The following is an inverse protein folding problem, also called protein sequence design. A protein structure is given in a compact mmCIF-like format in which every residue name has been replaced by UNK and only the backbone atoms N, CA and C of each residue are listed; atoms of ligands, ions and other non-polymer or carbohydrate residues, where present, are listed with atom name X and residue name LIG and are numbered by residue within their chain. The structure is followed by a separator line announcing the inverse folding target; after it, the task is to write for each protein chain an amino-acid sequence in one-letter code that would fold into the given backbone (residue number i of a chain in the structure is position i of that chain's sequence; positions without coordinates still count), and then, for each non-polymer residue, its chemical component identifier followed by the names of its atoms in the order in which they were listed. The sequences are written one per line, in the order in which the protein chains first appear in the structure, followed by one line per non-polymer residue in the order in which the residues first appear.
data_IF_496960671479
#
_entry.id   IF_496960671479
#
_cell.length_a   1.000
_cell.length_b   1.000
_cell.length_c   1.000
_cell.angle_alpha   90.00
_cell.angle_beta   90.00
_cell.angle_gamma   90.00
#
_symmetry.space_group_name_H-M   'P 1'
#
loop_
_entity.id
_entity.type
_entity.pdbx_description
1 polymer ?
#
# COMPACT_ATOMS: atom_id res chain seq x y z
N UNK A 1 -26.97 -25.38 26.02
CA UNK A 1 -26.27 -25.53 24.64
C UNK A 1 -25.84 -24.55 23.68
N UNK A 2 -27.14 -23.73 23.73
CA UNK A 2 -27.42 -22.53 22.90
C UNK A 2 -26.86 -21.24 22.74
N UNK A 3 -26.20 -21.27 24.24
CA UNK A 3 -25.31 -19.58 24.70
C UNK A 3 -24.07 -20.12 24.38
N UNK A 4 -23.18 -20.95 24.76
CA UNK A 4 -22.04 -21.85 24.22
C UNK A 4 -21.44 -21.66 22.86
N UNK A 5 -22.33 -21.95 21.69
CA UNK A 5 -22.10 -21.90 20.46
C UNK A 5 -22.17 -20.48 20.01
N UNK A 6 -22.90 -19.93 20.67
CA UNK A 6 -22.60 -18.27 20.29
C UNK A 6 -21.54 -17.44 21.02
N UNK A 7 -21.54 -17.79 21.62
CA UNK A 7 -19.69 -16.92 22.46
C UNK A 7 -18.58 -17.72 21.62
N UNK A 8 -18.66 -19.09 21.39
CA UNK A 8 -17.71 -19.43 20.34
C UNK A 8 -17.61 -18.58 18.88
N UNK A 9 -18.61 -18.23 18.13
CA UNK A 9 -18.93 -17.69 16.82
C UNK A 9 -18.28 -16.41 17.16
N UNK A 10 -18.81 -15.74 18.03
CA UNK A 10 -18.51 -14.35 18.09
C UNK A 10 -17.04 -14.00 18.79
N UNK A 11 -16.42 -15.15 19.30
CA UNK A 11 -14.78 -15.12 19.42
C UNK A 11 -14.12 -15.12 18.20
N UNK A 12 -14.65 -16.22 17.30
CA UNK A 12 -14.05 -16.51 16.05
C UNK A 12 -14.25 -15.07 15.34
N UNK A 13 -14.99 -14.49 15.22
CA UNK A 13 -15.39 -13.42 14.49
C UNK A 13 -14.30 -12.05 14.40
N UNK A 14 -14.51 -12.21 16.02
CA UNK A 14 -13.48 -11.31 16.75
C UNK A 14 -11.96 -11.23 16.47
N UNK A 15 -11.58 -12.89 16.71
CA UNK A 15 -10.16 -12.85 16.40
C UNK A 15 -10.09 -12.63 14.83
N UNK A 16 -10.80 -13.12 13.52
CA UNK A 16 -10.34 -12.56 12.73
C UNK A 16 -10.52 -11.30 11.86
N UNK A 17 -11.62 -10.37 12.70
CA UNK A 17 -11.27 -8.86 12.61
C UNK A 17 -9.98 -8.26 13.19
N UNK A 18 -9.55 -9.13 14.40
CA UNK A 18 -8.20 -8.67 14.90
C UNK A 18 -6.82 -8.74 13.96
N UNK A 19 -6.99 -10.34 13.39
CA UNK A 19 -6.02 -10.65 12.52
C UNK A 19 -5.84 -9.54 11.53
N UNK A 20 -7.36 -9.47 10.49
CA UNK A 20 -7.34 -8.79 9.54
C UNK A 20 -6.56 -6.92 9.74
N UNK A 21 -6.88 -6.63 10.67
CA UNK A 21 -6.12 -5.07 11.36
C UNK A 21 -4.85 -5.23 11.59
N UNK A 22 -4.45 -6.29 11.90
CA UNK A 22 -3.37 -6.78 12.31
C UNK A 22 -2.33 -6.92 11.00
N UNK A 23 -2.58 -7.83 9.77
CA UNK A 23 -1.97 -7.53 8.68
C UNK A 23 -2.53 -6.96 7.82
N UNK A 24 -3.26 -6.00 8.08
CA UNK A 24 -3.63 -5.11 6.93
C UNK A 24 -2.38 -3.43 7.24
N UNK A 25 -2.32 -3.60 8.52
CA UNK A 25 -0.97 -2.62 9.44
C UNK A 25 0.45 -3.10 8.67
N UNK A 26 0.42 -4.24 9.21
CA UNK A 26 1.94 -4.62 8.77
C UNK A 26 1.75 -5.07 7.39
N UNK A 27 0.93 -4.96 6.73
CA UNK A 27 1.02 -4.96 5.15
C UNK A 27 1.70 -3.46 4.61
N UNK A 28 1.03 -2.62 5.20
CA UNK A 28 1.55 -1.33 4.96
C UNK A 28 2.96 -1.27 5.60
N UNK A 29 3.60 -1.36 6.66
CA UNK A 29 5.16 -1.30 7.38
C UNK A 29 5.88 -2.14 6.50
N UNK A 30 5.46 -3.42 5.59
CA UNK A 30 6.23 -4.09 5.08
C UNK A 30 6.76 -3.32 3.62
N UNK A 31 5.60 -2.74 3.09
CA UNK A 31 5.43 -1.70 1.96
C UNK A 31 6.18 -1.08 1.88
N UNK A 32 6.59 0.00 2.96
CA UNK A 32 7.61 1.06 3.77
C UNK A 32 8.74 0.65 3.28
N UNK A 33 8.87 -0.69 4.01
CA UNK A 33 10.45 -1.19 4.09
C UNK A 33 10.98 -1.27 3.10
N UNK A 34 10.40 -2.30 1.93
CA UNK A 34 10.42 -2.38 0.76
C UNK A 34 10.66 -1.31 -0.50
N UNK A 35 9.60 -0.40 -0.09
CA UNK A 35 9.94 0.48 -1.30
C UNK A 35 11.55 1.35 -0.46
N UNK A 36 12.03 1.23 1.11
CA UNK A 36 13.11 1.80 1.18
C UNK A 36 14.24 0.81 0.77
N UNK A 37 14.15 -0.51 0.78
CA UNK A 37 15.66 -0.87 0.37
C UNK A 37 15.31 -0.87 -1.01
N UNK A 38 14.53 -1.09 -1.83
CA UNK A 38 14.16 -0.63 -3.13
C UNK A 38 15.23 -0.01 -3.52
N UNK A 39 15.46 1.58 -2.53
CA UNK A 39 16.53 2.62 -3.10
C UNK A 39 18.16 2.56 -2.67
N UNK A 40 18.27 1.34 -2.31
CA UNK A 40 19.99 0.80 -1.84
C UNK A 40 20.05 0.16 -3.77
N UNK A 41 21.88 -0.21 -3.35
CA UNK A 41 22.32 -0.54 -4.55
C UNK A 41 22.41 -2.00 -4.63
N UNK A 42 20.89 -2.81 -4.56
CA UNK A 42 20.53 -3.94 -4.24
C UNK A 42 20.30 -4.45 -6.10
N UNK A 43 20.26 -5.67 -6.02
CA UNK A 43 19.65 -6.27 -7.20
C UNK A 43 18.04 -6.09 -7.24
N UNK A 44 17.71 -6.24 -6.16
CA UNK A 44 15.96 -5.89 -6.00
C UNK A 44 15.86 -5.01 -5.97
N UNK A 45 16.21 -3.40 -5.70
CA UNK A 45 16.07 -2.13 -6.40
C UNK A 45 16.15 -1.65 -8.04
N UNK A 46 16.30 -2.64 -8.71
CA UNK A 46 16.88 -2.80 -10.28
C UNK A 46 15.44 -2.10 -11.06
N UNK A 47 14.70 -2.95 -10.93
CA UNK A 47 13.09 -2.24 -11.61
C UNK A 47 12.95 -1.01 -11.12
N UNK A 48 13.01 -0.69 -9.85
CA UNK A 48 12.22 0.16 -9.39
C UNK A 48 13.26 1.43 -9.36
N UNK A 49 14.51 1.12 -9.79
CA UNK A 49 15.18 2.84 -10.42
C UNK A 49 14.70 2.75 -11.78
N UNK A 50 14.35 2.11 -12.82
CA UNK A 50 14.06 1.75 -14.02
C UNK A 50 12.43 2.56 -14.35
N UNK A 51 11.46 2.23 -13.01
CA UNK A 51 10.41 2.87 -12.44
C UNK A 51 10.95 4.44 -11.89
N UNK A 52 11.73 4.96 -11.67
CA UNK A 52 11.64 5.82 -10.99
C UNK A 52 12.38 7.20 -12.53
N UNK A 53 13.06 6.46 -13.50
CA UNK A 53 13.40 7.24 -14.74
C UNK A 53 12.16 7.40 -15.18
N UNK A 54 11.31 6.08 -15.24
CA UNK A 54 10.30 6.68 -16.79
C UNK A 54 8.66 7.15 -15.85
N UNK A 55 9.09 6.85 -14.41
CA UNK A 55 8.12 7.87 -13.57
C UNK A 55 6.25 7.31 -14.24
N UNK A 56 6.27 6.45 -14.05
CA UNK A 56 5.00 5.17 -14.69
C UNK A 56 5.37 4.08 -14.19
N UNK A 57 3.58 3.74 -13.04
CA UNK A 57 3.24 3.00 -12.78
C UNK A 57 3.10 1.51 -13.65
N UNK A 58 3.13 0.69 -13.11
CA UNK A 58 2.69 -0.85 -14.30
C UNK A 58 1.10 -1.06 -14.32
N UNK A 59 0.39 -0.19 -14.08
CA UNK A 59 -0.63 -0.41 -13.77
C UNK A 59 -1.38 -1.48 -12.46
N UNK A 60 -2.33 -1.18 -12.05
CA UNK A 60 -3.12 -1.19 -10.83
C UNK A 60 -3.01 -3.00 -10.44
N UNK A 61 -3.62 -3.77 -11.34
CA UNK A 61 -3.71 -5.20 -11.57
C UNK A 61 -2.04 -5.71 -11.39
N UNK A 62 -1.59 -5.43 -12.37
CA UNK A 62 -0.03 -6.29 -12.56
C UNK A 62 1.13 -5.74 -11.25
N UNK A 63 0.81 -4.65 -10.41
CA UNK A 63 1.21 -4.40 -9.19
C UNK A 63 0.17 -5.17 -7.87
N UNK A 64 -0.59 -5.50 -7.98
CA UNK A 64 -1.60 -6.18 -6.88
C UNK A 64 -0.82 -7.86 -7.23
N UNK A 65 -1.02 -8.32 -8.65
CA UNK A 65 -0.31 -9.62 -8.28
C UNK A 65 1.18 -9.74 -8.00
N UNK A 66 1.98 -8.77 -7.85
CA UNK A 66 3.30 -8.51 -7.81
C UNK A 66 3.70 -8.66 -6.13
N UNK A 67 2.25 -7.96 -5.73
CA UNK A 67 2.44 -7.90 -3.90
C UNK A 67 1.58 -9.01 -3.50
N UNK A 68 0.51 -10.02 -4.35
CA UNK A 68 0.30 -11.12 -3.91
C UNK A 68 1.10 -12.36 -3.97
N UNK A 69 1.84 -12.36 -4.99
CA UNK A 69 3.07 -13.09 -5.13
C UNK A 69 4.11 -13.22 -3.96
N UNK A 70 4.61 -11.80 -3.92
CA UNK A 70 5.50 -11.43 -3.27
C UNK A 70 5.30 -11.86 -1.45
N UNK A 71 4.17 -12.18 -1.50
CA UNK A 71 3.61 -12.03 -0.14
C UNK A 71 3.16 -13.61 0.53
N UNK A 72 2.77 -14.38 -0.51
CA UNK A 72 2.36 -15.29 -0.46
C UNK A 72 2.55 -16.17 1.04
N UNK A 73 3.90 -16.13 0.78
CA UNK A 73 4.44 -17.32 2.17
C UNK A 73 4.11 -16.64 3.63
N UNK A 74 4.23 -15.72 3.54
CA UNK A 74 3.89 -15.05 5.10
C UNK A 74 2.03 -14.78 4.90
N UNK A 75 1.27 -15.11 3.99
CA UNK A 75 0.00 -15.15 3.93
C UNK A 75 -0.81 -16.50 5.04
N UNK A 76 0.00 -17.60 4.80
CA UNK A 76 -0.43 -18.96 5.26
C UNK A 76 -0.46 -18.79 6.59
N UNK A 77 0.55 -18.34 6.92
CA UNK A 77 1.17 -19.09 9.04
C UNK A 77 -0.37 -18.83 10.07
N UNK A 78 -0.71 -18.21 9.76
CA UNK A 78 -1.83 -17.82 10.54
C UNK A 78 -3.28 -18.45 10.69
N UNK A 79 -3.60 -19.49 9.97
CA UNK A 79 -4.27 -20.85 9.30
C UNK A 79 -4.08 -22.07 10.40
N UNK A 80 -2.73 -21.87 10.88
CA UNK A 80 -1.91 -22.88 11.91
C UNK A 80 -2.93 -22.57 13.33
N UNK A 81 -3.07 -21.22 13.52
CA UNK A 81 -3.38 -20.88 14.75
C UNK A 81 -5.26 -20.97 14.40
N UNK A 82 -5.95 -20.66 13.57
CA UNK A 82 -7.20 -20.82 13.14
C UNK A 82 -7.30 -20.62 12.02
N UNK A 83 -8.50 -21.16 11.50
CA UNK A 83 -9.28 -20.87 10.31
C UNK A 83 -9.67 -18.83 10.39
N UNK A 84 -10.13 -19.08 11.62
CA UNK A 84 -11.03 -17.69 11.18
C UNK A 84 -9.63 -16.34 11.31
N UNK A 85 -8.68 -16.91 12.26
CA UNK A 85 -7.20 -15.85 12.00
C UNK A 85 -6.51 -15.97 10.65
N UNK A 86 -6.21 -17.17 9.96
CA UNK A 86 -6.12 -17.24 8.63
C UNK A 86 -6.79 -16.60 7.61
N UNK A 87 -8.11 -16.82 7.96
CA UNK A 87 -9.22 -15.94 6.73
C UNK A 87 -8.62 -14.49 7.26
N UNK A 88 -8.83 -14.07 8.46
CA UNK A 88 -8.63 -12.91 8.56
C UNK A 88 -7.34 -12.06 8.06
N UNK A 89 -6.29 -12.76 8.51
CA UNK A 89 -5.06 -12.25 8.02
C UNK A 89 -4.98 -11.95 6.44
N UNK A 90 -5.47 -13.57 6.16
CA UNK A 90 -4.95 -13.25 4.23
C UNK A 90 -5.84 -12.32 4.04
N UNK A 91 -7.32 -11.96 4.25
CA UNK A 91 -7.84 -10.61 3.91
C UNK A 91 -7.47 -9.50 4.26
N UNK A 92 -6.82 -9.10 5.50
CA UNK A 92 -6.14 -7.99 5.48
C UNK A 92 -5.17 -7.51 4.56
N UNK A 93 -4.45 -8.65 4.27
CA UNK A 93 -2.59 -8.33 3.71
C UNK A 93 -3.79 -7.99 2.28
N UNK A 94 -4.45 -9.02 1.62
CA UNK A 94 -4.85 -8.55 0.15
C UNK A 94 -5.30 -7.42 -0.01
N UNK A 95 -6.58 -6.97 1.18
CA UNK A 95 -7.15 -6.05 0.96
C UNK A 95 -6.17 -4.52 0.89
N UNK A 96 -5.28 -4.81 1.91
CA UNK A 96 -4.05 -3.59 1.73
C UNK A 96 -2.90 -3.56 0.28
N UNK A 97 -2.88 -5.12 -0.29
CA UNK A 97 -2.49 -5.14 -1.53
C UNK A 97 -3.13 -4.11 -2.67
N UNK A 98 -4.35 -4.81 -2.90
CA UNK A 98 -5.36 -4.03 -3.75
C UNK A 98 -5.30 -2.55 -3.26
N UNK A 99 -5.65 -1.67 -2.38
CA UNK A 99 -5.94 -0.51 -1.87
C UNK A 99 -4.41 0.42 -2.29
N UNK A 100 -3.00 -0.57 -2.03
CA UNK A 100 -1.66 0.10 -2.35
C UNK A 100 -1.32 -0.05 -3.71
N UNK A 101 -1.99 -0.68 -4.37
CA UNK A 101 -1.53 -0.84 -6.26
C UNK A 101 -2.44 0.00 -6.31
N UNK A 102 -3.67 0.23 -5.74
CA UNK A 102 -4.48 1.20 -6.51
C UNK A 102 -3.88 2.56 -6.02
N UNK A 103 -3.45 3.10 -4.95
CA UNK A 103 -2.63 4.61 -4.49
C UNK A 103 -1.66 4.90 -4.99
N UNK A 104 -0.83 4.30 -5.52
CA UNK A 104 0.71 4.17 -6.49
C UNK A 104 -0.14 4.69 -7.94
N UNK A 105 -0.63 3.70 -8.19
CA UNK A 105 -1.23 4.30 -9.71
C UNK A 105 -2.29 5.63 -9.80
N UNK A 106 -2.56 5.83 -8.79
CA UNK A 106 -3.29 6.90 -8.65
C UNK A 106 -2.61 8.38 -8.28
N UNK A 107 -0.97 8.05 -7.57
CA UNK A 107 -0.67 8.92 -7.70
C UNK A 107 0.45 9.05 -8.41
N UNK A 108 0.73 8.22 -9.58
CA UNK A 108 1.39 8.77 -10.97
C UNK A 108 0.09 9.56 -11.88
N UNK A 109 -0.67 8.96 -12.33
CA UNK A 109 -1.65 9.83 -12.92
C UNK A 109 -2.31 10.69 -12.53
N UNK A 110 -3.09 10.54 -11.03
CA UNK A 110 -3.88 11.53 -10.66
C UNK A 110 -3.68 11.96 -9.41
N UNK A 111 -2.38 12.23 -8.59
CA UNK A 111 -2.28 12.64 -7.02
C UNK A 111 -3.30 13.54 -6.83
N UNK A 112 -4.15 14.88 -7.29
CA UNK A 112 -5.05 15.41 -6.76
C UNK A 112 -6.12 14.64 -6.36
N UNK A 113 -6.25 13.27 -7.00
CA UNK A 113 -7.59 12.88 -6.06
C UNK A 113 -7.14 12.00 -5.24
N UNK A 114 -5.55 11.86 -4.53
CA UNK A 114 -5.18 10.98 -3.67
C UNK A 114 -5.82 12.06 -2.00
N UNK A 115 -6.99 11.84 -1.74
CA UNK A 115 -8.00 12.75 -0.76
C UNK A 115 -7.38 11.83 1.17
N UNK A 116 -7.36 11.00 1.06
CA UNK A 116 -6.78 10.45 2.02
C UNK A 116 -5.70 10.71 2.65
N UNK A 117 -4.61 11.55 1.91
CA UNK A 117 -3.18 12.12 2.47
C UNK A 117 -2.92 13.84 1.89
N UNK A 118 -2.65 14.41 2.78
CA UNK A 118 -2.62 16.12 2.68
C UNK A 118 -1.82 16.15 1.30
N UNK A 119 -0.85 15.51 1.67
CA UNK A 119 0.39 15.17 0.68
C UNK A 119 0.49 13.70 -0.18
N UNK A 120 0.19 13.39 -1.72
CA UNK A 120 0.37 12.35 -2.24
C UNK A 120 1.80 12.06 -2.22
N UNK A 121 2.30 11.58 -1.37
CA UNK A 121 3.77 11.13 -0.88
C UNK A 121 4.95 10.57 -2.02
N UNK A 122 4.29 9.70 -2.33
CA UNK A 122 4.88 8.62 -4.10
C UNK A 122 4.95 9.95 -4.75
N UNK A 123 3.84 10.53 -5.21
CA UNK A 123 4.31 11.87 -6.39
C UNK A 123 5.16 12.34 -5.89
N UNK A 124 5.13 13.00 -4.85
CA UNK A 124 6.41 14.09 -4.45
C UNK A 124 7.81 13.59 -4.38
N UNK A 125 7.75 12.23 -3.53
CA UNK A 125 9.06 11.17 -3.82
C UNK A 125 9.62 10.94 -5.37
N UNK A 126 8.71 10.62 -6.51
CA UNK A 126 9.51 10.78 -7.90
C UNK A 126 9.43 12.22 -8.45
N UNK A 127 8.19 12.95 -7.98
CA UNK A 127 8.34 14.80 -8.82
C UNK A 127 10.04 15.22 -8.15
N UNK A 128 10.12 15.50 -7.24
CA UNK A 128 11.19 16.00 -6.14
C UNK A 128 12.33 14.77 -6.16
N UNK A 129 12.43 13.68 -6.59
CA UNK A 129 13.82 12.73 -6.95
C UNK A 129 14.34 12.20 -5.03
N UNK A 130 12.95 12.63 -4.42
CA UNK A 130 13.76 11.91 -3.01
C UNK A 130 13.98 11.10 -2.51
N UNK A 131 15.29 10.52 -2.98
CA UNK A 131 15.93 9.12 -2.48
C UNK A 131 15.99 8.93 -1.19
N UNK A 132 15.49 9.61 -0.27
CA UNK A 132 15.71 9.47 1.05
C UNK A 132 14.41 9.67 1.92
N UNK A 133 13.72 10.09 0.79
CA UNK A 133 12.21 10.89 1.82
C UNK A 133 10.54 10.09 1.22
N UNK A 134 9.57 10.03 1.87
CA UNK A 134 8.77 10.36 1.25
C UNK A 134 8.51 8.40 0.64
N UNK A 135 8.35 7.47 1.40
CA UNK A 135 9.03 5.79 0.98
C UNK A 135 7.27 5.73 0.85
N UNK A 136 6.14 6.09 1.32
CA UNK A 136 5.01 5.44 1.49
C UNK A 136 4.14 5.22 -0.12
N UNK A 137 3.33 3.94 -0.20
CA UNK A 137 3.03 4.33 -1.20
C UNK A 137 1.49 4.63 -1.01
N UNK A 138 0.66 3.52 -0.46
CA UNK A 138 -0.92 3.86 -0.09
C UNK A 138 -0.97 4.66 1.12
N UNK A 139 -0.13 4.84 1.71
CA UNK A 139 -0.34 5.74 2.99
C UNK A 139 1.13 6.63 3.76
N UNK A 140 0.66 7.13 4.37
CA UNK A 140 2.07 8.37 4.90
C UNK A 140 2.52 8.67 6.37
N UNK A 141 1.67 7.59 7.17
CA UNK A 141 1.81 7.25 8.24
C UNK A 141 3.52 6.69 8.98
N UNK A 142 4.11 5.87 8.15
CA UNK A 142 5.25 4.85 8.11
C UNK A 142 6.42 6.38 8.29
N UNK A 143 5.83 6.83 7.00
CA UNK A 143 7.26 8.17 6.87
C UNK A 143 7.00 9.32 8.11
N UNK A 144 6.37 9.64 8.60
CA UNK A 144 5.74 10.55 10.02
C UNK A 144 6.32 9.86 11.16
N UNK A 145 6.33 7.97 11.09
CA UNK A 145 6.67 7.63 12.53
C UNK A 145 8.37 7.48 12.46
N UNK A 146 8.84 7.23 11.31
CA UNK A 146 10.43 6.82 11.17
C UNK A 146 11.22 8.63 10.71
N UNK A 147 10.33 9.66 10.56
CA UNK A 147 10.86 10.79 10.01
C UNK A 147 11.63 10.56 9.26
N UNK A 148 11.03 9.80 7.73
CA UNK A 148 10.77 10.24 6.52
C UNK A 148 10.03 11.18 5.95
N UNK A 149 9.27 11.43 6.33
CA UNK A 149 8.11 12.36 5.92
C UNK A 149 9.29 13.72 5.62
N UNK A 150 8.84 14.04 4.32
CA UNK A 150 9.51 15.90 4.08
C UNK A 150 8.33 16.45 3.53
N UNK A 151 7.26 17.23 4.01
CA UNK A 151 6.17 18.53 3.31
C UNK A 151 7.27 19.04 2.01
N UNK A 152 6.41 19.32 1.14
CA UNK A 152 6.90 20.03 0.16
C UNK A 152 5.42 20.95 -0.36
N UNK A 153 5.64 22.10 -0.83
CA UNK A 153 4.64 22.49 -2.05
C UNK A 153 4.66 21.71 -3.13
N UNK A 154 3.54 20.94 -3.48
CA UNK A 154 3.13 19.79 -4.46
C UNK A 154 2.41 20.32 -5.21
N UNK A 155 0.96 21.19 -5.13
CA UNK A 155 0.51 21.71 -5.66
C UNK A 155 0.61 22.69 -6.56
N UNK A 156 0.65 22.63 -7.90
CA UNK A 156 1.31 23.74 -9.13
C UNK A 156 -0.48 24.25 -9.82
N UNK A 157 -0.58 25.54 -9.99
CA UNK A 157 -2.21 25.65 -10.22
C UNK A 157 -2.19 25.39 -11.99
N UNK A 158 -1.30 25.13 -12.19
CA UNK A 158 -1.16 24.65 -13.68
C UNK A 158 -1.46 23.61 -14.04
N UNK A 159 -0.96 22.65 -12.95
CA UNK A 159 -1.16 21.27 -12.67
C UNK A 159 -2.80 20.46 -12.44
N UNK A 160 -3.20 21.55 -11.25
CA UNK A 160 -4.99 21.86 -11.19
C UNK A 160 -5.49 21.63 -11.98
N UNK A 161 -5.60 22.01 -13.15
CA UNK A 161 -6.24 22.89 -14.59
C UNK A 161 -6.40 22.01 -15.09
N UNK A 162 -5.35 21.21 -15.40
CA UNK A 162 -5.26 19.91 -16.74
C UNK A 162 -5.85 18.35 -16.08
N UNK A 163 -6.15 18.33 -14.90
CA UNK A 163 -6.54 17.22 -14.76
C UNK A 163 -8.01 16.64 -14.45
N UNK A 164 -8.94 16.49 -15.51
CA UNK A 164 -10.04 16.32 -15.14
C UNK A 164 -10.37 14.73 -14.74
N UNK A 165 -9.49 13.97 -14.81
CA UNK A 165 -9.44 12.28 -14.41
C UNK A 165 -10.59 12.23 -13.40
N UNK A 166 -11.11 11.38 -13.58
CA UNK A 166 -11.84 10.36 -12.58
C UNK A 166 -11.20 9.53 -11.62
N UNK A 167 -11.86 9.39 -10.26
CA UNK A 167 -10.63 8.40 -9.51
C UNK A 167 -10.53 6.79 -10.41
N UNK A 168 -11.53 6.40 -11.03
CA UNK A 168 -11.12 5.01 -12.13
C UNK A 168 -10.82 5.52 -13.17
N UNK A 169 -9.84 6.67 -13.83
CA UNK A 169 -9.40 6.48 -14.98
C UNK A 169 -8.03 6.38 -14.39
N UNK A 170 -7.71 5.09 -14.57
CA UNK A 170 -6.22 4.91 -14.22
C UNK A 170 -5.98 3.49 -15.61
N UNK A 171 -4.65 3.84 -15.57
CA UNK A 171 -3.88 2.21 -15.91
C UNK A 171 -4.39 1.33 -15.46
N UNK A 172 -4.81 0.42 -15.63
CA UNK A 172 -5.18 -0.99 -14.94
C UNK A 172 -4.34 -2.17 -14.96
N UNK A 173 -4.42 -2.02 -16.83
CA UNK A 173 -3.38 -3.57 -17.09
C UNK A 173 -2.09 -2.55 -17.68
#
# INVERSE_FOLDING_TARGET
MGNDQGIVRMTQVLIGVICFAIAFILASLVEYWVHRLMHRPLKLGERHRDHHRRNEGQGVLWEFFDYVKGSSVVMLPMFFVSIAAGIGWMLGAVVYAAFSSYAHQLQHENPTKCFWMKMPVHYVHHKYNMWHHNFGLGVDWWDRVFGTYKPVEWLDKDELNQDDRNLLQLRWW
#
